data_IF_700681773104
#
_entry.id   IF_700681773104
#
_cell.length_a   1.000
_cell.length_b   1.000
_cell.length_c   1.000
_cell.angle_alpha   90.00
_cell.angle_beta   90.00
_cell.angle_gamma   90.00
#
_symmetry.space_group_name_H-M   'P 1'
#
loop_
_entity.id
_entity.type
_entity.pdbx_description
1 polymer ?
#
# COMPACT_ATOMS: atom_id res chain seq x y z
N UNK A 1 9.94 0.89 -0.72
CA UNK A 1 9.16 0.44 -1.25
C UNK A 1 7.33 0.52 -1.33
N UNK A 2 6.76 0.21 -2.19
CA UNK A 2 5.20 -0.10 -2.08
C UNK A 2 4.62 -1.35 -2.77
N UNK A 3 3.18 -1.93 -2.94
CA UNK A 3 3.19 -2.69 -4.10
C UNK A 3 1.13 -2.21 -4.10
N UNK A 4 1.12 -2.63 -5.46
CA UNK A 4 -0.57 -2.48 -5.31
C UNK A 4 -0.99 -4.64 -6.03
N UNK A 5 -1.95 -4.89 -5.32
CA UNK A 5 -2.89 -6.15 -5.49
C UNK A 5 -4.26 -5.93 -5.57
N UNK A 6 -4.48 -7.00 -6.19
CA UNK A 6 -6.15 -7.38 -5.96
C UNK A 6 -6.45 -8.70 -4.81
N UNK A 7 -5.29 -8.86 -4.58
CA UNK A 7 -5.49 -9.84 -3.39
C UNK A 7 -5.48 -9.48 -2.06
N UNK A 8 -4.88 -10.64 -0.70
CA UNK A 8 -4.75 -10.12 -0.19
C UNK A 8 -3.41 -9.24 0.61
N UNK A 9 -3.06 -8.15 1.38
CA UNK A 9 -2.00 -7.87 1.93
C UNK A 9 -1.38 -9.00 2.56
N UNK A 10 -1.62 -9.96 3.01
CA UNK A 10 -0.82 -10.63 3.46
C UNK A 10 0.19 -11.38 2.90
N UNK A 11 -0.39 -11.97 1.63
CA UNK A 11 0.30 -12.46 0.45
C UNK A 11 1.17 -12.05 0.29
N UNK A 12 1.82 -10.46 0.64
CA UNK A 12 2.71 -9.73 -0.81
C UNK A 12 4.03 -9.61 0.08
N UNK A 13 4.11 -10.79 1.66
CA UNK A 13 4.96 -10.16 2.75
C UNK A 13 6.71 -10.86 1.69
N UNK A 14 6.14 -11.70 1.06
CA UNK A 14 7.70 -11.54 0.27
C UNK A 14 8.06 -10.58 -0.67
N UNK A 15 7.17 -10.01 -1.10
CA UNK A 15 7.44 -8.39 -1.75
C UNK A 15 7.43 -7.13 -0.95
N UNK A 16 7.08 -7.27 0.58
CA UNK A 16 7.34 -6.07 1.29
C UNK A 16 8.76 -5.83 1.75
N UNK A 17 9.84 -4.90 0.76
CA UNK A 17 10.93 -5.10 1.22
C UNK A 17 11.56 -4.40 2.17
N UNK A 18 10.76 -3.41 3.07
CA UNK A 18 10.91 -2.66 4.77
C UNK A 18 10.02 -2.26 5.43
N UNK A 19 9.86 -2.23 6.49
CA UNK A 19 8.73 -2.11 7.56
C UNK A 19 7.40 -0.94 6.93
N UNK A 20 8.03 0.11 6.35
CA UNK A 20 6.81 0.95 6.09
C UNK A 20 6.12 0.68 4.19
N UNK A 21 6.60 -0.51 3.68
CA UNK A 21 6.48 -0.36 2.48
C UNK A 21 4.34 -0.80 2.58
N UNK A 22 4.18 -1.52 3.76
CA UNK A 22 2.59 -1.98 3.93
C UNK A 22 1.95 -0.28 4.13
N UNK A 23 2.31 0.50 4.47
CA UNK A 23 1.71 2.00 4.87
C UNK A 23 1.13 2.19 3.76
N UNK A 24 1.47 2.43 2.75
CA UNK A 24 1.07 2.83 0.94
C UNK A 24 0.66 1.56 0.24
N UNK A 25 0.37 0.50 0.68
CA UNK A 25 -0.01 -0.83 -0.23
C UNK A 25 -1.48 -0.39 -0.50
N UNK A 26 -1.86 -0.52 -1.62
CA UNK A 26 -3.04 -0.69 -2.58
C UNK A 26 -3.19 -2.24 -2.74
N UNK A 27 -3.88 -2.61 -1.46
CA UNK A 27 -4.82 -3.58 -1.22
C UNK A 27 -6.50 -3.97 -1.51
N UNK A 28 -6.96 -5.60 -2.04
CA UNK A 28 -8.52 -5.19 -2.46
C UNK A 28 -9.08 -5.36 -0.50
N UNK A 29 -8.30 -5.98 0.53
CA UNK A 29 -8.29 -5.99 1.68
C UNK A 29 -8.27 -4.64 3.11
N UNK A 30 -7.89 -3.84 2.15
CA UNK A 30 -7.30 -2.14 3.40
C UNK A 30 -8.14 -2.05 4.63
N UNK A 31 -9.22 -2.23 4.20
CA UNK A 31 -10.39 -2.45 5.60
C UNK A 31 -10.93 -3.20 6.60
N UNK A 32 -10.65 -5.19 5.85
CA UNK A 32 -10.76 -6.01 6.33
C UNK A 32 -12.61 -6.53 5.84
N UNK A 33 -12.83 -5.87 4.96
CA UNK A 33 -14.78 -5.89 4.62
C UNK A 33 -14.48 -6.69 3.32
N UNK A 34 -15.66 -7.35 2.98
CA UNK A 34 -16.10 -8.40 2.10
C UNK A 34 -16.26 -7.45 0.92
N UNK A 35 -15.68 -7.06 -0.53
CA UNK A 35 -16.46 -6.44 -1.72
C UNK A 35 -17.43 -6.71 -2.11
N UNK A 36 -18.15 -5.72 -2.70
CA UNK A 36 -19.76 -5.52 -3.19
C UNK A 36 -19.68 -6.38 -4.67
N UNK A 37 -20.73 -6.78 -5.04
CA UNK A 37 -20.69 -7.78 -6.19
C UNK A 37 -21.14 -7.44 -7.27
N UNK A 38 -21.08 -7.40 -8.33
CA UNK A 38 -22.09 -6.76 -9.70
C UNK A 38 -21.42 -6.58 -10.92
N UNK A 39 -20.32 -5.85 -10.86
CA UNK A 39 -19.60 -5.73 -11.69
C UNK A 39 -17.72 -5.64 -11.59
N UNK A 40 -16.88 -5.74 -12.55
CA UNK A 40 -15.64 -5.60 -11.93
C UNK A 40 -15.43 -3.99 -11.72
N UNK A 41 -16.27 -3.11 -12.34
CA UNK A 41 -15.90 -1.81 -12.12
C UNK A 41 -15.89 -1.33 -10.66
N UNK A 42 -17.49 -1.81 -9.79
CA UNK A 42 -17.55 -1.71 -8.62
C UNK A 42 -16.87 -2.63 -7.50
N UNK A 43 -16.06 -3.76 -8.07
CA UNK A 43 -15.25 -4.45 -7.35
C UNK A 43 -14.03 -3.14 -7.06
N UNK A 44 -13.79 -3.02 -7.91
CA UNK A 44 -12.58 -2.02 -7.80
C UNK A 44 -12.47 -1.08 -7.04
N UNK A 45 -13.56 -0.01 -7.38
CA UNK A 45 -13.93 1.25 -6.76
C UNK A 45 -13.96 0.87 -5.47
N UNK A 46 -14.86 -0.54 -4.80
CA UNK A 46 -15.01 -0.52 -3.54
C UNK A 46 -13.56 -0.93 -3.26
N UNK A 47 -12.93 -1.58 -3.47
CA UNK A 47 -11.28 -1.88 -3.31
C UNK A 47 -10.56 -1.04 -3.31
N UNK A 48 -10.76 0.31 -3.78
CA UNK A 48 -10.12 1.57 -3.67
C UNK A 48 -8.12 1.09 -5.15
N UNK A 49 -8.94 -0.08 -6.21
CA UNK A 49 -7.74 -0.20 -6.80
C UNK A 49 -8.53 0.43 -8.29
N UNK A 50 -9.54 1.21 -7.96
CA UNK A 50 -9.43 1.89 -9.57
C UNK A 50 -8.50 3.15 -10.03
N UNK A 51 -8.90 3.63 -11.30
CA UNK A 51 -7.59 4.57 -11.47
C UNK A 51 -7.67 5.40 -10.92
N UNK A 52 -8.61 5.87 -10.32
CA UNK A 52 -8.44 7.39 -9.41
C UNK A 52 -7.74 7.18 -8.03
N UNK A 53 -7.92 5.76 -7.68
CA UNK A 53 -7.89 6.08 -6.28
C UNK A 53 -6.10 5.32 -6.06
N UNK A 54 -5.81 4.76 -7.14
CA UNK A 54 -4.54 4.14 -7.85
C UNK A 54 -3.97 5.50 -8.02
N UNK A 55 -4.46 6.16 -8.60
CA UNK A 55 -3.70 7.57 -8.85
C UNK A 55 -3.04 8.47 -7.75
N UNK A 56 -4.31 8.24 -6.75
CA UNK A 56 -3.90 8.82 -5.53
C UNK A 56 -3.05 8.43 -4.86
N UNK A 57 -3.12 7.23 -4.26
CA UNK A 57 -2.35 6.67 -3.66
C UNK A 57 -0.44 6.49 -3.94
N UNK A 58 -0.27 6.63 -5.37
CA UNK A 58 0.77 6.66 -5.79
C UNK A 58 1.38 8.22 -5.63
N UNK A 59 0.17 9.22 -5.67
CA UNK A 59 0.84 10.35 -5.59
C UNK A 59 1.56 10.41 -4.32
N UNK A 60 0.44 10.04 -2.91
CA UNK A 60 1.09 10.24 -1.80
C UNK A 60 1.78 9.35 -2.02
N UNK A 61 2.31 8.45 -2.02
CA UNK A 61 3.54 7.28 -1.77
C UNK A 61 5.17 8.56 -2.50
N UNK A 62 4.51 9.17 -3.74
CA UNK A 62 5.87 9.91 -4.15
C UNK A 62 5.67 11.41 -2.98
N UNK A 63 5.27 12.17 -2.71
CA UNK A 63 4.85 13.27 -2.20
C UNK A 63 5.81 12.83 -0.62
N UNK A 64 5.61 11.62 0.06
CA UNK A 64 6.21 10.79 1.40
C UNK A 64 7.31 10.78 1.21
N UNK A 65 7.78 11.02 0.18
CA UNK A 65 9.41 10.02 0.12
C UNK A 65 10.58 10.25 0.93
N UNK A 66 10.70 12.39 1.21
CA UNK A 66 11.55 12.58 1.85
C UNK A 66 10.87 12.20 3.67
N UNK A 67 9.87 11.97 4.08
CA UNK A 67 9.02 11.37 5.45
C UNK A 67 9.76 10.13 5.52
N UNK A 68 9.74 9.55 4.71
CA UNK A 68 9.74 7.56 4.71
C UNK A 68 11.59 7.55 4.85
N UNK A 69 11.91 8.53 3.98
CA UNK A 69 13.66 8.31 3.95
C UNK A 69 14.03 8.61 5.38
N UNK A 70 13.88 9.44 6.04
CA UNK A 70 14.39 10.22 7.37
C UNK A 70 13.57 8.98 8.22
N UNK A 71 12.23 8.25 8.21
CA UNK A 71 12.21 7.18 9.53
C UNK A 71 13.15 5.87 9.02
N UNK A 72 13.03 5.54 7.99
CA UNK A 72 14.01 4.45 7.73
C UNK A 72 15.34 4.78 7.69
N UNK A 73 16.20 5.75 7.66
CA UNK A 73 17.54 6.55 8.34
C UNK A 73 17.76 6.31 9.93
N UNK A 74 16.31 7.09 10.33
CA UNK A 74 16.30 6.45 12.05
C UNK A 74 16.07 4.87 12.31
N UNK A 75 15.32 4.39 11.78
CA UNK A 75 15.38 2.92 12.14
C UNK A 75 16.67 1.91 11.29
N UNK A 76 17.47 2.41 10.74
CA UNK A 76 18.78 2.01 10.56
C UNK A 76 20.16 2.11 11.70
N UNK A 77 19.47 3.66 12.15
CA UNK A 77 20.75 4.18 13.09
C UNK A 77 20.55 3.31 14.32
N UNK A 78 19.26 3.38 15.01
CA UNK A 78 18.52 3.06 15.97
C UNK A 78 19.10 1.11 15.93
N UNK A 79 18.96 0.86 14.87
CA UNK A 79 19.56 -0.87 14.76
C UNK A 79 21.11 -0.99 14.58
N UNK A 80 21.57 -0.17 14.49
CA UNK A 80 23.13 -0.06 14.45
C UNK A 80 23.89 0.10 16.29
N UNK A 81 23.23 0.69 16.73
CA UNK A 81 23.17 1.03 18.06
C UNK A 81 23.38 -0.41 19.41
#
# INVERSE_FOLDING_TARGET
STFVTNGSRRVMKDWNFNPLADRYAMSSDWDDLWRPGGSVTEVCESAGIDPASLAKGVIAFAEDYAKRMRELGGMLDDARG
#
